data_IF_239577415621
#
_entry.id   IF_239577415621
#
_cell.length_a   1.000
_cell.length_b   1.000
_cell.length_c   1.000
_cell.angle_alpha   90.00
_cell.angle_beta   90.00
_cell.angle_gamma   90.00
#
_symmetry.space_group_name_H-M   'P 1'
#
loop_
_entity.id
_entity.type
_entity.pdbx_description
1 polymer ?
#
# COMPACT_ATOMS: atom_id res chain seq x y z
N UNK A 1 16.61 35.52 -34.84
CA UNK A 1 15.15 34.89 -34.23
C UNK A 1 14.63 34.12 -35.51
N UNK A 2 15.21 33.23 -36.01
CA UNK A 2 14.68 32.15 -37.40
C UNK A 2 15.16 30.56 -37.16
N UNK A 3 15.77 30.26 -35.31
CA UNK A 3 15.80 28.96 -34.78
C UNK A 3 15.16 28.72 -33.84
N UNK A 4 14.17 29.50 -34.01
CA UNK A 4 13.19 29.54 -32.77
C UNK A 4 12.07 28.63 -33.28
N UNK A 5 11.69 28.17 -34.67
CA UNK A 5 10.99 27.56 -35.29
C UNK A 5 10.64 26.18 -35.78
N UNK A 6 11.51 25.52 -35.25
CA UNK A 6 11.51 23.86 -35.67
C UNK A 6 11.99 22.72 -34.42
N UNK A 7 11.46 23.43 -33.06
CA UNK A 7 10.40 22.90 -32.33
C UNK A 7 9.02 23.59 -32.02
N UNK A 8 8.53 23.36 -32.98
CA UNK A 8 7.62 23.26 -33.16
C UNK A 8 7.52 22.07 -33.50
N UNK A 9 8.00 20.88 -32.85
CA UNK A 9 7.34 19.37 -33.03
C UNK A 9 6.39 19.31 -32.23
N UNK A 10 5.32 18.86 -32.77
CA UNK A 10 4.42 17.81 -32.68
C UNK A 10 4.20 18.33 -31.15
N UNK A 11 2.97 19.07 -30.46
CA UNK A 11 2.65 18.98 -28.85
C UNK A 11 0.98 19.00 -29.08
N UNK A 12 0.55 19.48 -30.39
CA UNK A 12 -0.94 19.03 -30.68
C UNK A 12 -1.33 18.12 -31.36
N UNK A 13 -0.56 16.85 -32.00
CA UNK A 13 -0.76 16.73 -32.91
C UNK A 13 -0.28 15.07 -32.94
N UNK A 14 -0.22 14.50 -31.03
CA UNK A 14 0.06 13.18 -31.20
C UNK A 14 -1.10 12.49 -30.44
N UNK A 15 -1.95 12.34 -30.72
CA UNK A 15 -3.17 11.66 -30.86
C UNK A 15 -3.30 10.90 -32.32
N UNK A 16 -2.20 11.08 -32.95
CA UNK A 16 -2.38 10.21 -34.28
C UNK A 16 -1.04 9.46 -34.88
N UNK A 17 -0.39 9.45 -34.51
CA UNK A 17 0.83 9.10 -35.49
C UNK A 17 2.53 9.06 -34.47
N UNK A 18 2.74 7.81 -33.74
CA UNK A 18 3.88 6.84 -33.02
C UNK A 18 5.40 7.62 -33.35
N UNK A 19 5.83 7.19 -32.16
CA UNK A 19 7.49 7.75 -31.82
C UNK A 19 8.17 8.35 -32.65
N UNK A 20 8.58 9.60 -31.43
CA UNK A 20 10.15 10.21 -31.88
C UNK A 20 10.89 10.24 -30.42
N UNK A 21 11.96 9.89 -30.53
CA UNK A 21 13.04 9.33 -29.78
C UNK A 21 13.31 10.79 -29.59
N UNK A 22 13.82 11.84 -28.57
CA UNK A 22 14.19 12.55 -28.17
C UNK A 22 16.41 12.67 -27.58
N UNK A 23 17.10 12.77 -28.13
CA UNK A 23 17.98 13.26 -27.66
C UNK A 23 17.99 14.71 -26.84
N UNK A 24 18.39 14.77 -25.85
CA UNK A 24 18.00 16.12 -25.07
C UNK A 24 19.90 16.30 -24.93
N UNK A 25 20.29 17.34 -25.27
CA UNK A 25 21.63 18.69 -24.89
C UNK A 25 20.86 19.75 -24.65
N UNK A 26 20.68 20.07 -23.14
CA UNK A 26 20.28 21.33 -22.84
C UNK A 26 19.84 20.97 -21.62
N UNK A 27 19.50 22.53 -20.62
CA UNK A 27 18.73 22.56 -19.60
C UNK A 27 17.21 22.70 -19.83
N UNK A 28 16.70 21.96 -20.44
CA UNK A 28 15.38 21.36 -20.94
C UNK A 28 14.49 21.28 -20.01
N UNK A 29 14.75 21.28 -18.72
CA UNK A 29 13.76 20.79 -17.69
C UNK A 29 12.54 21.38 -17.41
N UNK A 30 12.34 22.77 -17.54
CA UNK A 30 10.99 23.41 -18.12
C UNK A 30 10.11 22.33 -18.94
N UNK A 31 10.35 21.98 -19.79
CA UNK A 31 9.73 21.23 -21.27
C UNK A 31 9.46 19.75 -21.04
N UNK A 32 10.27 19.44 -20.10
CA UNK A 32 10.40 17.81 -19.53
C UNK A 32 9.28 18.17 -18.26
N UNK A 33 9.14 18.94 -17.58
CA UNK A 33 8.42 19.09 -17.00
C UNK A 33 6.90 19.25 -17.51
N UNK A 34 6.39 20.05 -18.63
CA UNK A 34 5.48 20.58 -18.96
C UNK A 34 5.13 19.04 -19.67
N UNK A 35 5.68 18.00 -20.18
CA UNK A 35 5.07 17.08 -20.88
C UNK A 35 4.95 16.06 -19.67
N UNK A 36 5.28 15.62 -18.34
CA UNK A 36 5.30 15.18 -17.34
C UNK A 36 3.57 15.38 -17.44
N UNK A 37 3.68 16.90 -16.73
CA UNK A 37 2.09 17.23 -16.62
C UNK A 37 0.79 17.17 -17.51
N UNK A 38 1.30 16.90 -18.94
CA UNK A 38 0.01 16.69 -20.13
C UNK A 38 0.17 15.34 -19.90
N UNK A 39 1.28 14.17 -19.86
CA UNK A 39 0.64 13.11 -19.70
C UNK A 39 0.08 12.70 -18.70
N UNK A 40 -0.27 13.67 -17.30
CA UNK A 40 -0.89 13.27 -16.18
C UNK A 40 -1.84 13.65 -16.22
N UNK A 41 -2.08 14.95 -17.36
CA UNK A 41 -3.70 15.21 -17.32
C UNK A 41 -4.36 14.94 -18.70
N UNK A 42 -3.65 14.00 -19.92
CA UNK A 42 -4.24 13.72 -20.80
C UNK A 42 -4.49 12.06 -21.01
N UNK A 43 -4.51 11.70 -19.49
CA UNK A 43 -4.80 10.64 -18.70
C UNK A 43 -4.80 8.87 -20.00
N UNK A 44 -4.11 9.02 -21.12
CA UNK A 44 -4.01 7.67 -21.75
C UNK A 44 -2.56 7.12 -21.09
N UNK A 45 -2.83 6.06 -20.04
CA UNK A 45 -1.83 5.08 -19.33
C UNK A 45 -0.71 4.76 -20.29
N UNK A 46 -1.09 4.36 -21.55
CA UNK A 46 -0.33 3.72 -22.46
C UNK A 46 1.06 4.75 -23.11
N UNK A 47 0.19 6.42 -23.52
CA UNK A 47 1.54 6.88 -23.64
C UNK A 47 2.41 7.16 -22.24
N UNK A 48 1.96 7.15 -21.28
CA UNK A 48 2.69 7.85 -19.83
C UNK A 48 3.68 6.73 -19.84
N UNK A 49 3.50 5.41 -20.21
CA UNK A 49 4.07 3.94 -19.81
C UNK A 49 5.19 4.38 -20.47
N UNK A 50 4.79 4.10 -22.05
CA UNK A 50 5.93 4.67 -22.77
C UNK A 50 7.23 5.45 -22.87
N UNK A 51 6.61 7.03 -22.70
CA UNK A 51 6.97 8.09 -21.95
C UNK A 51 7.76 7.96 -21.35
N UNK A 52 7.59 7.36 -19.86
CA UNK A 52 7.99 7.15 -19.19
C UNK A 52 9.08 6.53 -18.82
N UNK A 53 9.00 5.17 -19.79
CA UNK A 53 10.42 4.25 -20.12
C UNK A 53 11.47 4.58 -20.66
N UNK A 54 11.06 5.86 -22.14
CA UNK A 54 11.79 6.47 -22.73
C UNK A 54 12.83 7.35 -22.16
N UNK A 55 12.18 8.25 -21.38
CA UNK A 55 12.89 9.21 -20.45
C UNK A 55 13.81 8.37 -19.29
N UNK A 56 13.32 6.97 -18.98
CA UNK A 56 14.67 5.93 -17.74
C UNK A 56 15.49 5.96 -18.34
N UNK A 57 15.42 5.64 -19.88
CA UNK A 57 16.99 5.04 -20.22
C UNK A 57 17.55 6.45 -21.02
N UNK A 58 16.77 8.09 -21.07
CA UNK A 58 17.31 8.99 -21.87
C UNK A 58 18.01 9.97 -20.34
N UNK A 59 17.01 9.99 -19.20
CA UNK A 59 18.01 10.82 -17.95
C UNK A 59 18.70 10.65 -17.35
N UNK A 60 19.69 10.65 -16.68
CA UNK A 60 20.51 10.42 -15.67
C UNK A 60 19.40 10.08 -14.45
N UNK A 61 19.88 9.50 -13.26
CA UNK A 61 18.97 8.91 -12.11
C UNK A 61 18.90 10.86 -11.19
N UNK A 62 19.45 11.54 -11.07
CA UNK A 62 19.79 12.44 -10.57
C UNK A 62 19.19 13.71 -11.39
N UNK A 63 18.32 13.71 -12.40
CA UNK A 63 17.57 14.06 -13.43
C UNK A 63 16.36 13.79 -13.23
N UNK A 64 15.87 12.43 -13.36
CA UNK A 64 14.67 11.62 -12.40
C UNK A 64 14.74 12.31 -11.90
N UNK A 65 15.13 12.15 -10.57
CA UNK A 65 15.08 12.41 -9.08
C UNK A 65 14.59 13.96 -9.16
N UNK A 66 15.24 15.27 -9.59
CA UNK A 66 14.91 16.14 -9.73
C UNK A 66 13.10 16.70 -10.20
N UNK A 67 13.32 16.26 -11.99
CA UNK A 67 12.23 16.23 -12.15
C UNK A 67 10.79 15.65 -11.65
N UNK A 68 10.97 14.58 -10.82
CA UNK A 68 9.60 13.65 -10.09
C UNK A 68 9.57 15.00 -8.89
N UNK A 69 10.63 15.50 -8.53
CA UNK A 69 10.31 16.07 -7.12
C UNK A 69 9.93 17.52 -6.83
N UNK A 70 9.87 17.97 -8.50
CA UNK A 70 9.46 19.17 -8.72
C UNK A 70 8.27 19.04 -9.67
N UNK A 71 7.34 18.26 -9.39
CA UNK A 71 5.83 18.37 -10.15
C UNK A 71 5.23 19.00 -9.27
N UNK A 72 4.15 20.05 -9.99
CA UNK A 72 3.24 20.93 -9.31
C UNK A 72 2.04 19.98 -9.07
N UNK A 73 2.15 19.18 -7.98
CA UNK A 73 0.92 18.39 -7.59
C UNK A 73 -0.33 18.95 -7.37
N UNK A 74 -0.56 20.23 -6.66
CA UNK A 74 -1.32 20.93 -6.56
C UNK A 74 -2.17 21.50 -7.23
N UNK A 75 -1.41 22.07 -8.57
CA UNK A 75 -2.07 22.58 -9.98
C UNK A 75 -2.23 21.43 -10.74
N UNK A 76 -1.76 20.05 -10.81
CA UNK A 76 -2.61 18.74 -11.05
C UNK A 76 -4.22 18.62 -10.69
N UNK A 77 -3.97 18.96 -9.42
CA UNK A 77 -5.14 18.14 -8.55
C UNK A 77 -6.04 19.40 -8.74
N UNK A 78 -6.05 20.36 -8.81
CA UNK A 78 -6.96 21.67 -8.96
C UNK A 78 -7.71 21.19 -10.32
N UNK A 79 -6.71 20.66 -11.09
CA UNK A 79 -7.61 20.64 -12.40
C UNK A 79 -8.91 19.04 -12.51
N UNK A 80 -8.87 18.85 -11.63
CA UNK A 80 -9.74 17.78 -11.34
C UNK A 80 -9.53 16.20 -11.51
N UNK A 81 -8.23 16.26 -11.59
CA UNK A 81 -7.57 14.93 -11.65
C UNK A 81 -7.92 13.89 -10.54
N UNK A 82 -8.35 12.63 -10.18
CA UNK A 82 -8.62 11.61 -9.10
C UNK A 82 -7.19 11.55 -8.47
N UNK A 83 -7.32 11.36 -7.32
CA UNK A 83 -6.28 10.65 -6.78
C UNK A 83 -6.33 9.16 -7.07
N UNK A 84 -6.89 8.61 -6.96
CA UNK A 84 -6.87 7.00 -7.15
C UNK A 84 -6.09 6.97 -8.92
N UNK A 85 -6.66 7.61 -9.57
CA UNK A 85 -6.47 7.55 -11.09
C UNK A 85 -5.09 7.51 -11.41
N UNK A 86 -4.68 9.08 -10.40
CA UNK A 86 -2.84 9.47 -10.85
C UNK A 86 -2.40 8.16 -9.80
N UNK A 87 -2.54 7.22 -8.79
CA UNK A 87 -1.83 6.32 -8.30
C UNK A 87 -1.50 5.24 -8.99
N UNK A 88 -2.95 5.03 -9.71
CA UNK A 88 -3.23 3.80 -10.81
C UNK A 88 -2.08 4.08 -11.86
N UNK A 89 -2.08 5.31 -12.35
CA UNK A 89 -1.43 5.80 -13.81
C UNK A 89 0.42 5.45 -13.50
N UNK A 90 0.48 6.54 -12.08
CA UNK A 90 1.92 6.16 -11.63
C UNK A 90 2.19 5.04 -10.99
N UNK A 91 1.66 3.58 -11.17
CA UNK A 91 2.12 2.12 -10.78
C UNK A 91 3.59 2.65 -11.12
N UNK A 92 4.45 1.85 -10.42
CA UNK A 92 5.65 1.83 -10.48
C UNK A 92 6.30 0.34 -11.79
N UNK A 93 6.68 0.97 -12.68
CA UNK A 93 6.90 0.23 -14.03
C UNK A 93 8.19 0.23 -14.50
N UNK A 94 8.80 1.54 -14.59
CA UNK A 94 10.33 1.56 -14.79
C UNK A 94 10.52 3.03 -13.67
N UNK A 95 11.91 3.29 -13.48
CA UNK A 95 12.83 4.06 -12.45
C UNK A 95 12.05 5.65 -12.30
N UNK A 96 11.54 6.13 -13.42
CA UNK A 96 11.07 7.47 -13.39
C UNK A 96 9.73 7.16 -12.84
N UNK A 97 8.65 6.51 -13.80
CA UNK A 97 7.63 6.49 -12.60
C UNK A 97 7.86 5.65 -11.06
N UNK A 98 8.25 5.30 -10.74
CA UNK A 98 8.41 4.96 -9.14
C UNK A 98 8.52 6.36 -8.84
N UNK A 99 9.77 7.33 -8.84
CA UNK A 99 9.92 8.45 -8.46
C UNK A 99 9.06 9.25 -8.37
N UNK A 100 8.46 9.46 -9.82
CA UNK A 100 6.61 10.06 -9.77
C UNK A 100 5.52 10.13 -8.71
N UNK A 101 5.59 8.43 -8.55
CA UNK A 101 4.89 7.46 -7.86
C UNK A 101 5.08 8.02 -6.25
N UNK A 102 6.23 8.05 -5.83
CA UNK A 102 6.81 8.08 -4.16
C UNK A 102 7.08 9.68 -4.28
N UNK A 103 7.02 10.57 -4.91
CA UNK A 103 7.18 11.91 -5.04
C UNK A 103 5.17 12.65 -4.67
N UNK A 104 4.30 12.03 -5.79
CA UNK A 104 2.84 11.76 -5.40
C UNK A 104 2.39 11.45 -4.00
N UNK A 105 3.03 10.18 -3.25
CA UNK A 105 2.80 9.98 -2.04
C UNK A 105 3.23 11.32 -0.81
N UNK A 106 4.56 11.68 -1.21
CA UNK A 106 4.94 12.33 0.29
C UNK A 106 4.69 14.01 -0.44
N UNK A 107 4.03 14.29 -1.22
CA UNK A 107 2.64 14.87 -1.55
C UNK A 107 1.71 14.88 -0.84
N UNK A 108 1.03 13.99 -1.08
CA UNK A 108 -0.26 13.29 -0.49
C UNK A 108 -0.17 13.46 1.09
N UNK A 109 1.04 13.18 1.48
CA UNK A 109 1.32 12.85 3.10
C UNK A 109 1.28 14.28 3.63
N UNK A 110 1.83 14.90 3.13
CA UNK A 110 2.30 16.70 3.18
C UNK A 110 1.08 17.66 3.24
N UNK A 111 0.36 16.96 2.55
CA UNK A 111 -1.18 17.90 2.17
C UNK A 111 -2.14 17.07 2.98
N UNK A 112 -1.84 15.92 3.99
CA UNK A 112 -2.88 15.63 4.71
C UNK A 112 -3.69 14.92 3.75
N UNK A 113 -3.99 14.84 2.26
CA UNK A 113 -4.82 14.38 1.81
C UNK A 113 -4.66 12.85 1.23
N UNK A 114 -3.83 12.17 2.07
CA UNK A 114 -3.60 10.54 2.13
C UNK A 114 -5.07 10.03 3.15
N UNK A 115 -5.83 9.41 2.14
CA UNK A 115 -6.86 8.56 2.66
C UNK A 115 -6.69 6.99 2.80
N UNK A 116 -7.34 6.54 3.66
CA UNK A 116 -6.82 5.17 4.21
C UNK A 116 -7.21 4.23 2.69
N UNK A 117 -7.35 4.59 1.49
CA UNK A 117 -7.27 3.40 0.23
C UNK A 117 -6.35 3.83 -0.31
N UNK A 118 -5.57 5.20 -0.33
CA UNK A 118 -4.97 5.42 -1.40
C UNK A 118 -3.25 4.77 0.01
N UNK A 119 -3.46 5.17 0.95
CA UNK A 119 -1.98 4.31 2.33
C UNK A 119 -2.62 3.14 1.76
N UNK A 120 -3.02 2.31 1.84
CA UNK A 120 -3.50 0.74 1.71
C UNK A 120 -2.83 0.27 0.09
N UNK A 121 -3.52 0.85 -0.98
CA UNK A 121 -2.30 0.81 -2.19
C UNK A 121 -0.84 0.94 -2.24
N UNK A 122 -0.58 2.07 -1.31
CA UNK A 122 0.75 2.50 -1.37
C UNK A 122 1.68 1.11 -1.08
N UNK A 123 1.06 0.69 0.77
CA UNK A 123 1.56 0.02 1.33
C UNK A 123 1.71 -1.60 0.72
N UNK A 124 0.69 -1.99 -0.12
CA UNK A 124 0.47 -3.24 -0.77
C UNK A 124 1.55 -3.02 -1.80
N UNK A 125 2.02 -1.60 -2.89
CA UNK A 125 2.88 -1.56 -3.69
C UNK A 125 3.96 -2.14 -3.24
N UNK A 126 4.47 -1.35 -2.03
CA UNK A 126 5.82 -1.38 -1.54
C UNK A 126 6.19 -2.60 -0.90
N UNK A 127 5.57 -3.65 -0.44
CA UNK A 127 5.38 -4.82 -0.36
C UNK A 127 5.69 -5.56 -1.09
N UNK A 128 4.88 -5.86 -2.65
CA UNK A 128 5.09 -6.18 -3.65
C UNK A 128 6.55 -5.81 -4.38
N UNK A 129 7.37 -4.08 -4.62
CA UNK A 129 8.44 -4.16 -5.07
C UNK A 129 9.39 -4.59 -4.15
N UNK A 130 9.03 -4.78 -2.52
CA UNK A 130 10.61 -5.27 -1.73
C UNK A 130 10.27 -6.87 -1.65
N UNK A 131 9.26 -7.77 -2.71
CA UNK A 131 9.54 -9.43 -2.58
C UNK A 131 9.68 -9.36 -3.84
N UNK A 132 9.74 -9.07 -5.17
CA UNK A 132 9.46 -8.96 -6.50
C UNK A 132 10.99 -8.26 -7.18
N UNK A 133 11.42 -6.95 -7.01
CA UNK A 133 11.52 -6.08 -6.77
C UNK A 133 13.02 -5.57 -6.43
N UNK A 134 13.57 -6.86 -5.24
CA UNK A 134 14.33 -6.27 -4.50
C UNK A 134 15.91 -5.03 -5.37
N UNK A 135 16.42 -4.92 -6.24
CA UNK A 135 17.30 -3.86 -6.90
C UNK A 135 16.79 -2.75 -7.25
N UNK A 136 15.27 -2.46 -7.36
CA UNK A 136 14.74 -1.13 -7.14
C UNK A 136 14.61 -0.62 -5.61
N UNK A 137 14.86 -1.33 -4.73
CA UNK A 137 14.47 -1.46 -3.14
C UNK A 137 15.48 -0.63 -3.15
N UNK A 138 15.03 0.68 -2.09
CA UNK A 138 16.11 2.24 -1.97
C UNK A 138 15.94 2.68 -0.54
N UNK A 139 16.69 3.07 0.17
CA UNK A 139 16.52 4.11 1.51
C UNK A 139 15.48 5.02 1.33
N UNK A 140 14.90 5.78 0.44
CA UNK A 140 13.95 6.07 0.41
C UNK A 140 13.00 6.03 -0.15
N UNK A 141 12.03 4.25 -0.57
CA UNK A 141 11.21 3.27 -0.29
C UNK A 141 11.20 2.69 1.23
N UNK A 142 12.40 2.50 1.77
CA UNK A 142 12.19 2.27 3.23
C UNK A 142 12.43 2.87 3.88
N UNK A 143 12.29 4.27 3.51
CA UNK A 143 11.54 5.76 4.62
C UNK A 143 10.55 5.87 4.80
N UNK A 144 9.52 5.72 3.44
CA UNK A 144 8.18 5.49 2.62
C UNK A 144 7.55 4.58 3.62
N UNK A 145 7.90 3.03 3.67
CA UNK A 145 7.68 2.11 3.84
C UNK A 145 7.83 2.44 5.73
N UNK A 146 8.67 2.85 6.11
CA UNK A 146 8.59 3.47 7.81
C UNK A 146 7.77 3.97 7.91
N UNK A 147 6.64 5.24 7.37
CA UNK A 147 6.34 6.47 7.46
C UNK A 147 4.67 5.85 7.35
N UNK A 148 4.34 4.26 6.83
CA UNK A 148 3.00 4.01 7.21
C UNK A 148 2.85 3.36 8.59
N UNK A 149 1.09 3.58 8.62
CA UNK A 149 0.64 2.90 10.19
C UNK A 149 1.39 1.81 10.72
N UNK A 150 1.67 1.60 12.00
CA UNK A 150 2.35 0.84 12.43
C UNK A 150 1.23 -0.66 12.68
N UNK A 151 0.05 -0.70 12.66
CA UNK A 151 -0.78 -1.95 12.03
C UNK A 151 -0.64 -2.44 10.72
N UNK A 152 -0.69 -1.31 9.94
CA UNK A 152 -0.30 -1.62 8.54
C UNK A 152 0.66 -2.63 8.38
N UNK A 153 1.66 -1.66 8.62
CA UNK A 153 3.43 -2.39 8.38
C UNK A 153 3.55 -3.98 9.15
N UNK A 154 2.69 -4.07 10.58
CA UNK A 154 2.82 -5.73 11.27
C UNK A 154 1.81 -6.33 10.42
N UNK A 155 0.90 -6.31 9.70
CA UNK A 155 0.12 -7.25 9.15
C UNK A 155 0.92 -7.48 7.85
N UNK A 156 1.24 -6.36 6.71
CA UNK A 156 1.55 -6.72 5.92
C UNK A 156 3.53 -7.65 5.89
N UNK A 157 3.93 -7.70 7.30
CA UNK A 157 5.53 -8.12 7.33
C UNK A 157 5.62 -9.63 7.85
N UNK A 158 4.13 -9.79 8.22
CA UNK A 158 4.07 -10.41 9.26
C UNK A 158 3.61 -11.67 8.28
N UNK A 159 4.16 -12.98 8.82
CA UNK A 159 3.43 -14.61 8.25
C UNK A 159 2.25 -14.58 9.49
N UNK A 160 2.39 -14.81 10.46
CA UNK A 160 1.91 -14.80 11.89
C UNK A 160 1.36 -13.96 12.60
N UNK A 161 -0.05 -13.36 12.64
CA UNK A 161 -0.16 -12.03 13.45
C UNK A 161 -0.80 -13.26 14.86
N UNK A 162 -0.68 -12.19 15.73
CA UNK A 162 -1.34 -13.09 16.88
C UNK A 162 -2.36 -11.66 17.50
N UNK A 163 -3.74 -12.32 17.87
CA UNK A 163 -4.89 -11.12 17.96
C UNK A 163 -4.96 -11.01 19.83
N UNK A 164 -4.76 -9.63 20.10
CA UNK A 164 -4.96 -9.20 21.51
C UNK A 164 -6.08 -8.08 21.82
N UNK A 165 -7.03 -8.52 22.78
CA UNK A 165 -7.96 -7.66 23.02
C UNK A 165 -7.81 -7.47 24.72
N UNK A 166 -8.10 -6.00 25.05
CA UNK A 166 -7.65 -5.83 26.14
C UNK A 166 -7.04 -5.98 27.10
N UNK A 167 -5.49 -5.83 26.17
CA UNK A 167 -4.06 -6.85 26.63
C UNK A 167 -3.93 -8.17 26.37
N UNK A 168 -4.94 -8.91 26.77
CA UNK A 168 -5.06 -10.47 26.14
C UNK A 168 -4.89 -11.30 25.00
N UNK A 169 -3.74 -11.76 25.18
CA UNK A 169 -3.63 -12.66 23.49
C UNK A 169 -4.46 -13.75 24.02
N UNK A 170 -5.79 -13.76 23.26
CA UNK A 170 -6.47 -14.70 22.98
C UNK A 170 -6.59 -15.76 21.69
N UNK A 171 -7.07 -16.81 21.73
CA UNK A 171 -7.40 -17.84 21.18
C UNK A 171 -8.85 -18.30 21.07
N UNK A 172 -9.79 -18.43 19.82
CA UNK A 172 -11.05 -18.82 19.56
C UNK A 172 -11.06 -20.52 19.96
N UNK A 173 -11.97 -20.79 20.71
CA UNK A 173 -12.13 -22.57 20.82
C UNK A 173 -13.65 -22.51 20.48
N UNK A 174 -14.19 -23.92 20.10
CA UNK A 174 -15.52 -24.21 19.72
C UNK A 174 -16.42 -23.22 20.61
N UNK A 175 -17.47 -23.36 19.75
CA UNK A 175 -18.52 -22.22 20.75
C UNK A 175 -18.10 -20.51 20.25
N UNK A 176 -17.20 -20.09 19.58
CA UNK A 176 -16.62 -18.67 20.24
C UNK A 176 -16.03 -18.36 21.44
N UNK A 177 -15.79 -19.16 22.92
CA UNK A 177 -15.28 -19.24 23.84
C UNK A 177 -14.06 -18.84 23.62
N UNK A 178 -13.21 -17.95 24.15
CA UNK A 178 -12.14 -17.72 24.42
C UNK A 178 -11.15 -17.63 25.40
N UNK A 179 -10.14 -18.30 25.02
CA UNK A 179 -9.00 -19.01 26.20
C UNK A 179 -7.86 -18.11 26.10
N UNK A 180 -6.95 -18.00 26.96
CA UNK A 180 -5.92 -17.09 27.17
C UNK A 180 -4.71 -17.71 25.95
N UNK A 181 -4.38 -17.26 25.00
CA UNK A 181 -3.50 -17.96 24.71
C UNK A 181 -1.51 -17.48 24.71
N UNK A 182 -1.13 -16.51 25.81
CA UNK A 182 -0.28 -16.88 26.14
C UNK A 182 0.70 -18.28 26.47
N UNK A 183 1.50 -18.46 25.30
CA UNK A 183 2.74 -19.60 25.20
C UNK A 183 1.84 -20.99 24.73
N UNK A 184 0.52 -20.57 23.65
CA UNK A 184 0.51 -21.63 22.93
C UNK A 184 0.20 -21.70 21.26
N UNK A 185 0.44 -22.33 20.80
CA UNK A 185 0.84 -22.40 19.56
C UNK A 185 -0.84 -21.51 18.55
N UNK A 186 -1.90 -21.70 19.18
CA UNK A 186 -3.63 -21.71 19.23
C UNK A 186 -3.75 -19.93 18.97
N UNK A 187 -2.66 -19.24 19.26
CA UNK A 187 -2.36 -17.75 19.42
C UNK A 187 -2.24 -17.32 18.21
N UNK A 188 -1.77 -18.07 17.39
CA UNK A 188 -1.02 -17.69 15.84
C UNK A 188 -2.56 -17.89 14.75
N UNK A 189 -2.29 -17.23 14.56
CA UNK A 189 -3.72 -16.20 12.74
C UNK A 189 -2.41 -16.57 11.62
N UNK A 190 -2.81 -17.70 10.53
CA UNK A 190 -2.57 -16.91 9.47
C UNK A 190 -2.96 -16.27 8.96
N UNK A 191 -2.07 -15.31 8.21
CA UNK A 191 -2.37 -14.52 6.84
C UNK A 191 -2.27 -14.71 5.40
N UNK A 192 -3.95 -15.38 4.99
CA UNK A 192 -3.94 -15.65 3.58
C UNK A 192 -4.31 -14.61 3.04
N UNK A 193 -3.45 -13.89 1.68
CA UNK A 193 -3.63 -12.81 0.91
C UNK A 193 -4.92 -13.77 -0.09
N UNK A 194 -6.57 -13.12 0.17
CA UNK A 194 -7.62 -13.27 -0.95
C UNK A 194 -7.10 -12.57 -1.90
N UNK A 195 -7.95 -13.13 -3.12
CA UNK A 195 -7.55 -12.16 -4.34
C UNK A 195 -8.64 -11.18 -4.40
N UNK A 196 -8.80 -10.53 -3.49
CA UNK A 196 -10.29 -9.12 -3.38
C UNK A 196 -9.17 -8.37 -2.77
N UNK A 197 -9.26 -7.33 -3.53
CA UNK A 197 -9.17 -5.92 -2.89
C UNK A 197 -9.41 -5.46 -1.47
N UNK A 198 -7.71 -5.37 -1.06
CA UNK A 198 -7.59 -5.22 0.56
C UNK A 198 -8.10 -5.97 1.44
N UNK A 199 -8.63 -7.28 1.39
CA UNK A 199 -8.94 -7.83 2.34
C UNK A 199 -8.26 -8.94 2.89
N UNK A 200 -7.98 -9.07 3.77
CA UNK A 200 -7.46 -10.25 4.15
C UNK A 200 -7.67 -11.29 5.22
N UNK A 201 -7.57 -12.94 4.84
CA UNK A 201 -8.18 -13.75 5.74
C UNK A 201 -7.69 -14.29 6.33
N UNK A 202 -8.11 -14.19 7.39
CA UNK A 202 -6.84 -15.37 9.05
C UNK A 202 -7.91 -16.42 9.44
N UNK A 203 -6.27 -17.57 9.59
CA UNK A 203 -6.99 -18.89 9.81
C UNK A 203 -6.17 -19.31 10.93
N UNK A 204 -6.95 -19.41 11.98
CA UNK A 204 -6.53 -19.66 13.53
C UNK A 204 -5.37 -21.04 13.33
N UNK A 205 -4.25 -21.22 13.85
CA UNK A 205 -3.09 -22.05 13.29
C UNK A 205 -3.77 -23.62 14.11
N UNK A 206 -4.40 -24.06 15.07
CA UNK A 206 -5.17 -24.91 15.89
C UNK A 206 -6.45 -25.22 15.11
N UNK A 207 -7.52 -24.65 14.78
CA UNK A 207 -8.89 -25.09 14.14
C UNK A 207 -8.79 -24.03 13.13
N UNK A 208 -9.16 -24.73 11.99
CA UNK A 208 -8.50 -24.02 10.27
C UNK A 208 -10.30 -23.74 10.32
N UNK A 209 -11.39 -23.99 10.97
CA UNK A 209 -12.77 -23.72 10.56
C UNK A 209 -13.24 -22.20 11.33
N UNK A 210 -11.99 -21.70 12.33
CA UNK A 210 -12.23 -20.51 12.84
C UNK A 210 -11.36 -19.36 12.04
N UNK A 211 -12.21 -18.62 11.26
CA UNK A 211 -11.83 -18.03 10.11
C UNK A 211 -12.62 -16.62 10.27
N UNK A 212 -11.31 -15.22 9.92
CA UNK A 212 -11.71 -14.30 10.35
C UNK A 212 -11.52 -13.24 9.29
N UNK A 213 -11.61 -11.99 9.07
CA UNK A 213 -11.45 -11.23 8.01
C UNK A 213 -10.84 -9.83 8.23
N UNK A 214 -9.69 -9.09 7.82
CA UNK A 214 -9.35 -7.76 8.33
C UNK A 214 -9.57 -7.29 6.68
N UNK A 215 -9.88 -6.17 6.93
CA UNK A 215 -10.02 -4.54 5.94
C UNK A 215 -8.87 -4.03 5.92
N UNK A 216 -7.75 -3.79 5.31
CA UNK A 216 -6.74 -3.23 5.14
C UNK A 216 -6.90 -1.66 5.08
N UNK A 217 -7.85 -1.08 4.55
CA UNK A 217 -8.31 0.27 4.65
C UNK A 217 -8.58 0.62 6.05
N UNK A 218 -9.05 0.02 7.16
CA UNK A 218 -9.44 0.56 8.27
C UNK A 218 -8.08 0.18 9.13
N UNK A 219 -6.94 -0.21 8.79
CA UNK A 219 -5.76 -0.57 9.45
C UNK A 219 -4.89 0.64 9.75
N UNK A 220 -5.05 1.88 9.62
CA UNK A 220 -4.80 2.80 10.05
C UNK A 220 -4.93 3.45 11.25
N UNK A 221 -6.22 2.88 12.33
CA UNK A 221 -5.92 2.99 13.18
C UNK A 221 -5.60 1.50 14.18
N UNK A 222 -4.93 1.45 15.22
CA UNK A 222 -4.15 0.56 16.05
C UNK A 222 -5.05 -0.81 16.26
N UNK A 223 -6.17 -0.19 15.89
CA UNK A 223 -7.07 -1.53 16.24
C UNK A 223 -7.86 -2.25 14.90
N UNK A 224 -7.64 -3.37 14.99
CA UNK A 224 -8.27 -3.78 13.57
C UNK A 224 -9.54 -4.73 14.05
N UNK A 225 -10.61 -4.03 13.11
CA UNK A 225 -11.73 -5.07 13.64
C UNK A 225 -11.85 -6.05 12.71
N UNK A 226 -12.00 -7.12 13.46
CA UNK A 226 -12.25 -8.77 12.86
C UNK A 226 -13.82 -8.80 12.61
N UNK A 227 -14.01 -9.33 11.06
CA UNK A 227 -15.26 -9.51 10.47
C UNK A 227 -15.04 -11.32 10.14
N UNK A 228 -16.58 -11.27 10.04
CA UNK A 228 -17.27 -12.41 9.92
C UNK A 228 -16.74 -12.91 8.37
N UNK A 229 -16.81 -12.24 7.41
CA UNK A 229 -16.80 -12.05 5.76
C UNK A 229 -16.04 -10.47 5.27
N UNK A 230 -15.22 -10.68 4.04
CA UNK A 230 -14.78 -10.07 3.38
C UNK A 230 -15.94 -8.98 3.01
N UNK A 231 -16.78 -7.90 3.44
CA UNK A 231 -17.53 -7.24 3.39
C UNK A 231 -17.68 -5.84 4.49
N UNK A 232 -17.79 -4.85 4.07
CA UNK A 232 -17.90 -3.46 4.77
C UNK A 232 -18.98 -3.84 5.50
N UNK A 233 -20.22 -4.57 5.23
CA UNK A 233 -21.80 -5.03 5.97
C UNK A 233 -21.10 -6.18 6.89
N UNK A 234 -20.29 -6.44 6.90
CA UNK A 234 -19.97 -8.01 7.39
C UNK A 234 -19.79 -7.27 9.32
N UNK A 235 -20.78 -8.72 9.82
CA UNK A 235 -20.77 -8.52 10.99
C UNK A 235 -19.14 -8.46 12.14
N UNK A 236 -18.95 -7.42 13.19
CA UNK A 236 -17.82 -7.70 14.12
C UNK A 236 -17.60 -8.47 15.02
N UNK A 237 -16.51 -9.26 14.89
CA UNK A 237 -16.20 -10.25 15.81
C UNK A 237 -15.88 -9.43 17.19
N UNK A 238 -16.45 -9.66 18.12
CA UNK A 238 -16.21 -8.51 19.52
C UNK A 238 -16.33 -9.73 20.82
N UNK A 239 -15.78 -9.15 21.96
CA UNK A 239 -15.83 -10.06 23.41
C UNK A 239 -15.92 -9.26 24.24
N UNK A 240 -17.20 -10.06 25.35
CA UNK A 240 -17.69 -9.64 26.31
C UNK A 240 -17.58 -10.70 27.27
N UNK A 241 -16.81 -10.75 28.35
CA UNK A 241 -16.61 -12.12 29.47
C UNK A 241 -16.31 -12.91 28.87
N UNK A 242 -14.96 -13.25 27.85
CA UNK A 242 -14.45 -13.89 27.74
C UNK A 242 -15.15 -14.97 26.46
N UNK A 243 -16.24 -14.21 26.46
CA UNK A 243 -17.37 -14.73 24.40
C UNK A 243 -16.78 -14.33 24.05
N UNK A 244 -17.03 -14.82 22.43
CA UNK A 244 -16.97 -14.21 21.52
C UNK A 244 -18.61 -14.03 21.13
N UNK A 245 -18.56 -12.75 20.37
CA UNK A 245 -19.80 -12.76 19.85
C UNK A 245 -19.67 -11.73 18.21
N UNK A 246 -20.82 -12.12 17.36
CA UNK A 246 -20.73 -11.14 16.33
C UNK A 246 -21.89 -10.06 16.13
N UNK A 247 -21.36 -8.70 16.26
CA UNK A 247 -22.75 -7.70 16.05
C UNK A 247 -21.94 -6.44 14.75
N UNK A 248 -23.43 -6.35 14.64
CA UNK A 248 -23.90 -5.49 13.40
C UNK A 248 -22.45 -4.61 13.39
N UNK A 249 -21.85 -4.12 12.18
CA UNK A 249 -21.14 -2.97 11.75
C UNK A 249 -20.99 -2.06 12.32
N UNK A 250 -22.79 -1.06 12.23
CA UNK A 250 -23.00 0.47 12.38
C UNK A 250 -22.49 0.54 13.59
N UNK A 251 -21.98 -0.05 14.79
CA UNK A 251 -21.96 0.13 15.98
C UNK A 251 -20.04 0.08 15.79
N UNK A 252 -19.51 1.17 16.33
CA UNK A 252 -17.93 1.52 17.51
C UNK A 252 -18.86 0.95 18.82
N UNK A 253 -17.93 -0.07 18.91
CA UNK A 253 -17.59 -1.28 20.58
C UNK A 253 -16.48 -1.48 20.45
N UNK A 254 -15.90 -1.14 21.98
CA UNK A 254 -14.38 -1.17 22.40
C UNK A 254 -14.33 -2.67 22.48
N UNK A 255 -15.69 -3.76 22.69
CA UNK A 255 -15.02 -4.79 23.13
C UNK A 255 -15.49 -5.40 21.87
N UNK A 256 -15.23 -4.86 20.14
CA UNK A 256 -14.63 -5.32 18.77
C UNK A 256 -13.45 -5.02 18.64
N UNK A 257 -12.59 -4.26 19.57
CA UNK A 257 -11.20 -3.37 19.64
C UNK A 257 -9.88 -4.83 19.34
N UNK A 258 -9.41 -5.22 18.62
CA UNK A 258 -7.88 -5.95 18.53
C UNK A 258 -7.36 -5.08 18.18
N UNK A 259 -6.35 -5.64 18.59
CA UNK A 259 -4.52 -5.17 18.21
C UNK A 259 -4.42 -6.43 17.36
N UNK A 260 -3.51 -6.48 16.54
CA UNK A 260 -2.96 -6.93 15.59
C UNK A 260 -1.06 -6.70 16.08
N UNK A 261 -0.41 -8.24 16.82
CA UNK A 261 1.08 -7.82 16.80
C UNK A 261 1.88 -9.41 15.81
N UNK A 262 3.09 -8.85 15.37
CA UNK A 262 3.57 -9.91 14.73
C UNK A 262 3.88 -10.85 16.08
N UNK A 263 4.15 -12.10 15.17
CA UNK A 263 3.59 -13.53 16.13
C UNK A 263 5.26 -14.49 15.30
N UNK A 264 5.16 -14.07 14.53
CA UNK A 264 5.89 -14.84 13.02
C UNK A 264 7.08 -15.73 14.06
N UNK A 265 7.16 -15.41 15.24
CA UNK A 265 8.91 -16.27 16.10
C UNK A 265 8.55 -17.02 16.80
N UNK A 266 6.85 -16.95 17.42
CA UNK A 266 6.31 -17.90 18.60
C UNK A 266 6.62 -19.33 18.28
N UNK A 267 6.98 -20.06 17.02
CA UNK A 267 7.19 -21.04 16.71
C UNK A 267 8.10 -21.56 17.25
N UNK A 268 9.87 -20.62 16.81
CA UNK A 268 10.63 -21.44 17.24
C UNK A 268 10.80 -20.91 18.52
N UNK A 269 10.42 -20.82 19.45
CA UNK A 269 10.26 -20.10 21.09
C UNK A 269 9.71 -21.22 21.48
N UNK A 270 8.58 -21.94 20.95
CA UNK A 270 7.93 -23.21 21.59
C UNK A 270 8.48 -24.40 21.32
N UNK A 271 9.45 -24.37 20.15
CA UNK A 271 9.83 -25.73 19.57
C UNK A 271 11.58 -25.42 20.70
N UNK A 272 12.09 -24.52 20.82
CA UNK A 272 13.32 -24.41 21.49
C UNK A 272 13.09 -25.33 23.13
N UNK A 273 12.25 -24.54 23.57
CA UNK A 273 11.06 -25.13 25.24
C UNK A 273 10.79 -26.50 25.12
N UNK A 274 11.02 -27.44 23.93
CA UNK A 274 10.71 -29.00 24.21
C UNK A 274 12.29 -29.23 24.29
N UNK A 275 13.46 -28.94 24.19
CA UNK A 275 14.92 -29.64 24.42
C UNK A 275 15.25 -29.45 25.71
N UNK A 276 14.20 -28.58 26.82
CA UNK A 276 14.84 -28.47 28.13
C UNK A 276 13.49 -29.23 29.33
N UNK A 277 12.52 -29.91 28.57
CA UNK A 277 12.49 -31.32 29.35
C UNK A 277 12.34 -32.66 29.25
#
# INVERSE_FOLDING_TARGET
MVVKLLVKILVGFFCLFGFVNPVIYGDNFGELLEAVITHLQCGDPDNLDNWTKDMSLALRRDQQQRLAWNIPWVEIQDKGASQLEMQQQLNPSNPLKLRLWMSFYWHLKRSRSLDPILTTNFALKLRELQKRNEDMWSPALQNMWQSLPKSLKIILQSRWLCLQHKRQMLYVVSGYKLELGANSNCSMWQIQSENQDHWLRLINFCDDSSLFFINLWHSSAEVGMLQSNPSLKASKFCVFNKVGYFKDASKADIDCQWQVNDCSNLPKILNQNKHVS
#
